data_IF_421222821720
#
_entry.id   IF_421222821720
#
_cell.length_a   1.000
_cell.length_b   1.000
_cell.length_c   1.000
_cell.angle_alpha   90.00
_cell.angle_beta   90.00
_cell.angle_gamma   90.00
#
_symmetry.space_group_name_H-M   'P 1'
#
loop_
_entity.id
_entity.type
_entity.pdbx_description
1 polymer ?
#
# COMPACT_ATOMS: atom_id res chain seq x y z
N UNK A 1 17.94 -9.55 6.34
CA UNK A 1 16.57 -8.60 7.13
C UNK A 1 17.49 -7.60 7.94
N UNK A 2 16.68 -6.27 7.90
CA UNK A 2 17.03 -5.44 9.41
C UNK A 2 16.11 -5.06 10.17
N UNK A 3 16.45 -5.16 11.57
CA UNK A 3 15.60 -5.11 12.63
C UNK A 3 16.19 -3.42 12.80
N UNK A 4 15.33 -2.47 13.31
CA UNK A 4 15.48 -0.75 13.50
C UNK A 4 15.15 -1.06 14.71
N UNK A 5 15.93 -1.48 15.29
CA UNK A 5 15.83 -1.19 17.51
C UNK A 5 15.05 -2.16 17.65
N UNK A 6 15.25 -2.77 19.22
CA UNK A 6 14.56 -3.86 19.89
C UNK A 6 12.97 -2.99 20.26
N UNK A 7 11.97 -3.75 20.65
CA UNK A 7 10.85 -3.31 21.24
C UNK A 7 11.03 -2.35 22.35
N UNK A 8 10.35 -1.43 22.56
CA UNK A 8 10.45 -0.41 23.39
C UNK A 8 11.73 0.69 23.71
N UNK A 9 12.70 0.23 22.30
CA UNK A 9 13.80 1.07 21.82
C UNK A 9 13.30 2.35 21.58
N UNK A 10 13.61 3.85 21.94
CA UNK A 10 13.47 5.49 21.74
C UNK A 10 15.01 6.13 21.48
N UNK A 11 14.96 6.62 20.28
CA UNK A 11 16.13 7.35 19.67
C UNK A 11 16.01 7.49 18.46
N UNK A 12 17.32 7.94 18.00
CA UNK A 12 17.32 8.51 17.05
C UNK A 12 17.72 7.64 15.71
N UNK A 13 17.50 7.07 14.51
CA UNK A 13 17.88 6.32 13.57
C UNK A 13 17.54 7.27 12.28
N UNK A 14 18.60 7.61 11.27
CA UNK A 14 18.41 7.82 10.15
C UNK A 14 18.56 6.70 8.95
N UNK A 15 18.02 6.35 7.97
CA UNK A 15 17.94 5.58 7.16
C UNK A 15 17.95 6.60 5.25
N UNK A 16 19.39 6.17 4.78
CA UNK A 16 18.69 7.10 3.54
C UNK A 16 20.00 6.14 3.04
N UNK A 17 19.28 6.50 1.17
CA UNK A 17 19.78 6.04 0.06
C UNK A 17 20.16 4.69 -0.15
N UNK A 18 19.34 3.66 0.79
CA UNK A 18 19.72 2.11 0.74
C UNK A 18 18.50 1.82 -0.09
N UNK A 19 19.12 0.28 -0.63
CA UNK A 19 18.14 -0.90 -0.88
C UNK A 19 18.26 -2.35 -0.39
N UNK A 20 16.89 -2.52 0.03
CA UNK A 20 16.46 -3.42 0.67
C UNK A 20 16.04 -4.73 -0.22
N UNK A 21 16.76 -5.46 0.20
CA UNK A 21 16.45 -6.73 -1.62
C UNK A 21 16.53 -8.23 -0.38
N UNK A 22 16.27 -9.18 -1.57
CA UNK A 22 16.30 -10.61 -1.13
C UNK A 22 17.22 -11.25 -2.97
N UNK A 23 17.72 -12.33 -2.20
CA UNK A 23 18.41 -13.71 -3.00
C UNK A 23 17.68 -14.64 -3.16
N UNK A 24 17.06 -15.22 -4.58
CA UNK A 24 16.26 -16.26 -4.24
C UNK A 24 15.21 -16.56 -3.28
N UNK A 25 14.68 -17.52 -3.41
CA UNK A 25 13.30 -18.17 -2.33
C UNK A 25 13.61 -17.70 -0.88
N UNK A 26 13.01 -16.75 -0.18
CA UNK A 26 13.34 -16.68 1.08
C UNK A 26 11.78 -16.27 1.79
N UNK A 27 10.94 -17.33 1.55
CA UNK A 27 9.30 -16.74 1.42
C UNK A 27 9.18 -16.48 3.02
N UNK A 28 10.12 -16.52 3.79
CA UNK A 28 9.60 -16.34 5.53
C UNK A 28 10.50 -14.82 5.76
N UNK A 29 10.51 -14.16 4.45
CA UNK A 29 11.81 -12.66 5.07
C UNK A 29 10.39 -11.50 5.44
N UNK A 30 10.65 -10.90 6.24
CA UNK A 30 10.10 -10.09 6.44
C UNK A 30 11.27 -8.72 6.58
N UNK A 31 11.43 -8.04 5.51
CA UNK A 31 12.64 -7.32 4.78
C UNK A 31 13.02 -6.02 5.82
N UNK A 32 11.84 -5.76 6.54
CA UNK A 32 12.94 -4.44 7.39
C UNK A 32 10.99 -4.84 8.82
N UNK A 33 11.94 -5.04 9.62
CA UNK A 33 11.03 -4.81 10.99
C UNK A 33 11.71 -3.71 11.64
N UNK A 34 10.48 -2.11 11.91
CA UNK A 34 10.55 -1.42 12.36
C UNK A 34 10.07 -0.58 13.89
N UNK A 35 11.19 -0.76 15.24
CA UNK A 35 10.58 -0.63 16.26
C UNK A 35 11.02 0.35 16.84
N UNK A 36 11.65 1.03 16.46
CA UNK A 36 11.82 1.87 17.63
C UNK A 36 11.62 3.35 17.75
N UNK A 37 10.93 3.95 18.50
CA UNK A 37 10.38 5.04 18.69
C UNK A 37 10.93 6.22 18.69
N UNK A 38 10.99 7.27 18.29
CA UNK A 38 11.05 8.58 17.90
C UNK A 38 11.79 9.59 19.11
N UNK A 39 12.73 10.23 19.77
CA UNK A 39 13.12 10.67 21.18
C UNK A 39 12.75 11.69 20.78
N UNK A 40 12.44 12.63 19.28
CA UNK A 40 11.87 14.50 19.12
C UNK A 40 11.24 13.76 17.79
N UNK A 41 10.62 14.89 17.87
CA UNK A 41 9.32 14.73 16.07
C UNK A 41 10.57 14.30 14.92
N UNK A 42 10.55 13.27 14.57
CA UNK A 42 10.94 13.27 13.18
C UNK A 42 12.33 12.49 13.01
N UNK A 43 13.38 12.18 14.20
CA UNK A 43 14.19 11.58 14.72
C UNK A 43 14.36 10.06 14.72
N UNK A 44 13.02 9.19 14.09
CA UNK A 44 13.62 7.84 13.75
C UNK A 44 12.67 7.99 12.20
N UNK A 45 13.75 7.79 11.42
CA UNK A 45 12.86 8.02 9.90
C UNK A 45 14.36 7.25 8.77
N UNK A 46 13.48 6.79 8.04
CA UNK A 46 13.72 6.56 6.81
C UNK A 46 13.38 7.68 5.45
N UNK A 47 14.55 7.83 4.47
CA UNK A 47 14.23 8.58 3.37
C UNK A 47 14.99 8.30 2.37
N UNK A 48 14.38 8.48 0.83
CA UNK A 48 15.36 7.65 -0.29
C UNK A 48 15.53 6.63 -0.01
N UNK A 49 14.84 5.62 0.42
CA UNK A 49 15.15 3.88 0.81
C UNK A 49 14.48 3.31 0.21
N UNK A 50 14.36 2.27 -0.53
CA UNK A 50 13.69 1.33 -0.84
C UNK A 50 13.50 0.13 -1.05
N UNK A 51 12.09 -1.19 -1.15
CA UNK A 51 12.37 -2.31 -0.78
C UNK A 51 12.57 -2.75 -2.47
N UNK A 52 12.86 -3.70 -2.42
CA UNK A 52 13.17 -4.07 -4.24
C UNK A 52 12.89 -6.14 -4.32
N UNK A 53 11.74 -6.29 -4.62
CA UNK A 53 12.04 -7.84 -4.44
C UNK A 53 11.98 -8.21 -6.01
N UNK A 54 13.45 -9.15 -6.70
CA UNK A 54 13.11 -9.28 -7.71
C UNK A 54 14.07 -8.77 -8.55
N UNK A 55 13.46 -9.46 -10.21
CA UNK A 55 13.84 -8.31 -11.14
C UNK A 55 14.84 -7.25 -11.58
N UNK A 56 15.85 -7.67 -10.91
CA UNK A 56 17.41 -7.70 -10.86
C UNK A 56 18.25 -8.85 -11.19
N UNK A 57 19.73 -8.30 -11.60
CA UNK A 57 20.48 -8.94 -12.04
C UNK A 57 21.16 -9.68 -10.37
N UNK A 58 21.50 -10.68 -10.20
CA UNK A 58 21.88 -10.90 -9.03
C UNK A 58 21.13 -11.51 -7.69
N UNK A 59 19.42 -11.05 -8.17
CA UNK A 59 18.48 -11.76 -7.18
C UNK A 59 18.05 -13.37 -7.54
N UNK A 60 18.54 -14.00 -8.77
CA UNK A 60 18.18 -15.17 -8.78
C UNK A 60 16.30 -15.47 -8.58
N UNK A 61 15.85 -14.09 -8.94
CA UNK A 61 14.64 -13.68 -8.86
C UNK A 61 14.29 -13.39 -10.32
N UNK A 62 14.89 -13.38 -11.71
CA UNK A 62 15.01 -12.32 -12.75
C UNK A 62 13.26 -13.50 -13.94
N UNK A 63 13.48 -12.67 -14.52
CA UNK A 63 12.40 -13.58 -15.93
C UNK A 63 12.43 -15.06 -16.03
N UNK A 64 13.93 -15.08 -16.09
CA UNK A 64 14.60 -16.30 -16.72
C UNK A 64 14.09 -17.74 -15.06
N UNK A 65 14.40 -17.41 -14.16
CA UNK A 65 14.13 -17.73 -12.71
C UNK A 65 12.49 -18.27 -12.24
N UNK A 66 11.86 -16.90 -12.89
CA UNK A 66 10.38 -16.77 -12.62
C UNK A 66 9.45 -16.92 -13.45
N UNK A 67 9.32 -17.24 -14.84
CA UNK A 67 8.44 -17.13 -15.62
C UNK A 67 7.10 -16.83 -15.46
N UNK A 68 6.49 -15.78 -16.33
CA UNK A 68 4.90 -15.93 -16.18
C UNK A 68 4.58 -17.14 -16.58
N UNK A 69 2.43 -16.90 -16.39
CA UNK A 69 1.36 -18.00 -16.94
C UNK A 69 1.81 -19.37 -16.74
N UNK A 70 3.15 -19.58 -15.54
CA UNK A 70 2.54 -21.08 -14.64
C UNK A 70 1.35 -20.82 -13.97
N UNK A 71 0.71 -22.32 -14.77
CA UNK A 71 -0.68 -23.14 -13.60
C UNK A 71 -0.15 -22.89 -12.46
N UNK A 72 1.16 -23.38 -11.86
CA UNK A 72 1.44 -23.83 -10.61
C UNK A 72 2.48 -23.08 -9.89
N UNK A 73 2.31 -22.39 -8.68
CA UNK A 73 3.04 -21.47 -8.62
C UNK A 73 4.48 -22.22 -8.12
N UNK A 74 5.75 -21.59 -8.64
CA UNK A 74 7.16 -21.78 -8.08
C UNK A 74 7.71 -21.47 -6.84
N UNK A 75 7.59 -22.62 -6.19
CA UNK A 75 8.50 -21.78 -5.00
C UNK A 75 9.97 -21.23 -4.62
N UNK A 76 9.84 -21.43 -5.55
CA UNK A 76 11.56 -20.78 -5.71
C UNK A 76 11.48 -19.59 -6.01
N UNK A 77 10.53 -19.07 -6.23
CA UNK A 77 9.67 -17.52 -6.65
C UNK A 77 9.36 -16.76 -5.37
N UNK A 78 9.22 -17.25 -4.27
CA UNK A 78 8.40 -17.05 -2.74
C UNK A 78 9.81 -16.14 -2.27
N UNK A 79 9.75 -15.20 -2.61
CA UNK A 79 10.76 -13.75 -2.34
C UNK A 79 10.94 -13.79 -0.52
N UNK A 80 9.77 -13.51 -0.50
CA UNK A 80 10.06 -12.60 0.95
C UNK A 80 8.09 -13.11 1.39
N UNK A 81 8.05 -12.33 2.29
CA UNK A 81 6.77 -12.62 3.93
C UNK A 81 6.54 -11.30 3.34
N UNK A 82 6.99 -10.65 4.53
CA UNK A 82 6.57 -8.71 4.43
C UNK A 82 7.74 -7.99 3.72
N UNK A 83 7.23 -6.82 3.48
CA UNK A 83 8.53 -5.93 3.11
C UNK A 83 8.71 -5.14 4.18
N UNK A 84 8.00 -4.29 4.73
CA UNK A 84 8.24 -3.68 5.76
C UNK A 84 6.61 -4.12 7.19
N UNK A 85 7.14 -4.06 8.04
CA UNK A 85 6.60 -3.79 9.30
C UNK A 85 7.02 -3.02 10.59
N UNK A 86 5.69 -1.59 10.34
CA UNK A 86 6.26 -0.72 11.45
C UNK A 86 5.50 -1.45 12.70
N UNK A 87 5.94 -1.63 13.83
CA UNK A 87 5.49 -2.14 14.60
C UNK A 87 4.91 -1.52 16.00
N UNK A 88 3.95 -1.85 16.87
CA UNK A 88 2.99 -1.72 17.81
C UNK A 88 3.67 -0.31 18.66
N UNK A 89 4.71 -0.16 19.14
CA UNK A 89 5.00 0.51 20.03
C UNK A 89 5.99 1.61 19.38
N UNK A 90 6.37 1.15 17.79
CA UNK A 90 7.35 2.46 17.61
C UNK A 90 6.48 3.68 16.88
N UNK A 91 7.38 4.61 16.01
CA UNK A 91 6.69 5.47 15.79
C UNK A 91 7.79 5.55 14.17
N UNK A 92 7.56 6.38 13.39
CA UNK A 92 8.73 6.81 11.96
C UNK A 92 8.23 7.78 11.17
N UNK A 93 9.21 8.35 10.59
CA UNK A 93 9.38 9.46 9.64
C UNK A 93 9.64 8.71 7.94
N UNK A 94 8.54 8.63 7.14
CA UNK A 94 8.90 7.55 6.16
C UNK A 94 8.75 8.52 4.80
N UNK A 95 9.82 8.68 4.23
CA UNK A 95 9.51 10.02 2.60
C UNK A 95 10.28 8.63 1.46
N UNK A 96 9.78 9.39 0.40
CA UNK A 96 10.17 8.20 -0.81
C UNK A 96 10.69 7.16 -0.56
N UNK A 97 9.92 6.27 0.13
CA UNK A 97 9.84 5.15 0.58
C UNK A 97 8.77 4.04 -0.47
N UNK A 98 9.27 3.27 -1.56
CA UNK A 98 9.05 2.32 -2.66
C UNK A 98 9.08 0.44 -1.71
N UNK A 99 7.97 0.17 -1.58
CA UNK A 99 7.92 -0.80 -1.85
C UNK A 99 7.46 -1.83 -2.34
N UNK A 100 8.71 -2.16 -3.32
CA UNK A 100 7.91 -3.02 -4.92
C UNK A 100 8.70 -4.25 -5.18
N UNK A 101 7.69 -5.37 -5.34
CA UNK A 101 7.85 -6.50 -5.61
C UNK A 101 7.99 -6.73 -7.21
N UNK A 102 8.85 -7.24 -8.03
CA UNK A 102 9.20 -6.84 -9.76
C UNK A 102 7.98 -7.70 -10.46
N UNK A 103 7.36 -6.73 -11.14
CA UNK A 103 6.15 -6.93 -12.37
C UNK A 103 6.97 -7.34 -13.64
N UNK A 104 8.19 -6.56 -13.51
CA UNK A 104 8.89 -6.91 -14.86
C UNK A 104 10.73 -7.17 -14.58
N UNK A 105 11.73 -7.01 -15.71
CA UNK A 105 12.50 -7.60 -15.40
C UNK A 105 13.86 -5.80 -15.63
N UNK A 106 14.49 -5.22 -14.59
CA UNK A 106 14.62 -4.51 -14.62
C UNK A 106 16.49 -4.05 -15.74
N UNK A 107 17.05 -5.20 -15.67
CA UNK A 107 18.23 -5.42 -16.23
C UNK A 107 17.81 -5.86 -17.71
N UNK A 108 16.98 -6.60 -18.10
CA UNK A 108 16.15 -6.53 -19.58
C UNK A 108 16.57 -5.52 -20.47
N UNK A 109 17.40 -5.52 -21.76
CA UNK A 109 17.77 -4.60 -22.56
C UNK A 109 16.34 -4.18 -23.55
N UNK A 110 15.43 -5.20 -23.46
CA UNK A 110 14.24 -5.17 -24.77
C UNK A 110 13.20 -4.53 -23.89
N UNK A 111 13.15 -4.78 -22.51
CA UNK A 111 12.22 -3.40 -21.41
C UNK A 111 12.53 -1.95 -21.10
N UNK A 112 13.73 -1.68 -22.19
CA UNK A 112 13.25 0.05 -22.64
C UNK A 112 12.92 0.36 -23.35
N UNK A 113 11.75 -0.61 -24.16
CA UNK A 113 10.71 0.15 -25.12
C UNK A 113 9.41 -0.77 -24.23
N UNK A 114 8.27 0.58 -23.80
CA UNK A 114 7.26 0.35 -23.39
C UNK A 114 6.25 -0.73 -23.40
N UNK A 115 6.51 -1.96 -23.95
CA UNK A 115 5.72 -3.01 -23.82
C UNK A 115 6.04 -3.83 -22.72
N UNK A 116 5.22 -3.66 -22.34
CA UNK A 116 5.12 -4.92 -20.45
C UNK A 116 5.03 -6.55 -20.89
N UNK A 117 6.38 -6.81 -20.83
CA UNK A 117 7.05 -8.12 -21.23
C UNK A 117 6.06 -9.01 -20.73
N UNK A 118 6.05 -10.53 -21.05
CA UNK A 118 5.83 -11.19 -20.49
C UNK A 118 6.59 -11.89 -19.20
N UNK A 119 7.02 -10.92 -19.08
CA UNK A 119 8.52 -11.47 -18.12
C UNK A 119 8.18 -11.99 -16.88
N UNK A 120 8.76 -12.71 -16.28
CA UNK A 120 8.94 -13.49 -15.01
C UNK A 120 8.95 -12.78 -13.77
N UNK A 121 7.80 -13.11 -12.95
CA UNK A 121 7.78 -12.94 -11.62
C UNK A 121 7.80 -13.09 -10.40
N UNK A 122 8.75 -12.78 -9.32
CA UNK A 122 8.56 -13.17 -7.50
C UNK A 122 7.31 -12.63 -7.43
N UNK A 123 7.50 -13.52 -6.32
CA UNK A 123 6.22 -13.86 -5.43
C UNK A 123 6.56 -12.84 -3.58
N UNK A 124 5.97 -11.90 -3.29
CA UNK A 124 5.85 -11.68 -1.94
C UNK A 124 4.55 -11.50 -1.86
N UNK A 125 4.65 -11.99 -0.34
CA UNK A 125 3.33 -12.49 0.85
C UNK A 125 2.72 -10.64 0.69
N UNK A 126 3.27 -10.09 1.70
CA UNK A 126 2.67 -9.00 2.11
C UNK A 126 3.32 -7.10 2.02
N UNK A 127 2.65 -6.37 1.76
CA UNK A 127 3.26 -4.89 1.49
C UNK A 127 3.86 -4.15 2.81
N UNK A 128 3.30 -3.37 2.93
CA UNK A 128 3.34 -2.74 4.35
C UNK A 128 2.47 -2.98 5.55
N UNK A 129 2.85 -3.35 6.70
CA UNK A 129 1.79 -3.48 7.72
C UNK A 129 2.60 -2.73 8.88
N UNK A 130 1.48 -1.75 9.50
CA UNK A 130 1.37 -1.02 10.11
C UNK A 130 0.64 -1.00 11.95
N UNK A 131 1.23 -0.97 12.81
CA UNK A 131 0.32 -1.33 13.99
C UNK A 131 0.35 -0.62 15.42
N UNK A 132 1.53 0.64 14.19
CA UNK A 132 2.48 2.01 15.43
C UNK A 132 1.14 2.31 15.88
N UNK A 133 1.20 2.97 17.41
CA UNK A 133 0.00 3.67 17.95
C UNK A 133 0.74 4.99 17.84
N UNK A 134 1.58 5.56 16.96
CA UNK A 134 2.85 6.51 16.32
C UNK A 134 3.46 6.98 16.97
N UNK A 135 4.09 8.22 16.44
CA UNK A 135 3.20 9.24 15.42
C UNK A 135 3.72 8.55 13.98
N UNK A 136 3.13 8.26 13.19
CA UNK A 136 3.22 7.78 11.69
C UNK A 136 3.54 8.75 10.69
N UNK A 137 4.47 8.84 9.85
CA UNK A 137 3.89 9.43 8.79
C UNK A 137 4.87 8.87 7.40
N UNK A 138 4.06 8.75 6.03
CA UNK A 138 4.50 7.84 5.15
C UNK A 138 4.09 9.28 4.11
N UNK A 139 4.98 10.18 3.67
CA UNK A 139 5.09 11.01 2.78
C UNK A 139 5.73 10.54 1.13
N UNK A 140 4.38 10.17 -0.02
CA UNK A 140 5.17 9.90 -1.12
C UNK A 140 5.09 8.69 -0.77
N UNK A 141 4.83 7.32 -0.81
CA UNK A 141 4.85 6.13 -0.38
C UNK A 141 5.17 5.41 -1.76
N UNK A 142 5.29 4.36 -1.95
CA UNK A 142 4.34 3.47 -2.81
C UNK A 142 4.51 1.77 -2.34
N UNK A 143 3.64 0.91 -2.59
CA UNK A 143 3.56 -0.24 -2.21
C UNK A 143 2.96 -1.35 -3.24
N UNK A 144 3.81 -2.12 -3.94
CA UNK A 144 3.11 -2.18 -5.15
C UNK A 144 3.29 -4.25 -5.10
N UNK A 145 2.63 -4.89 -6.38
CA UNK A 145 2.03 -6.17 -6.46
C UNK A 145 2.86 -7.47 -5.43
N UNK A 146 2.54 -6.86 -4.57
CA UNK A 146 2.16 -8.00 -2.79
C UNK A 146 1.34 -8.94 -3.21
N UNK A 147 1.00 -10.01 -2.82
CA UNK A 147 0.28 -10.82 -3.31
C UNK A 147 -1.30 -10.89 -2.28
N UNK A 148 -1.14 -10.42 -0.74
CA UNK A 148 -2.27 -10.27 0.06
C UNK A 148 -3.00 -8.84 0.05
N UNK A 149 -2.03 -7.89 0.34
CA UNK A 149 -2.40 -6.51 0.61
C UNK A 149 -1.10 -5.83 0.65
N UNK A 150 -1.14 -4.58 -0.15
CA UNK A 150 0.00 -3.65 -0.51
C UNK A 150 -0.31 -2.41 0.73
N UNK A 151 -0.93 -2.12 1.44
CA UNK A 151 -0.96 -1.22 3.11
C UNK A 151 -1.72 -2.12 3.78
N UNK A 152 -1.40 -2.44 5.25
CA UNK A 152 -2.48 -2.69 6.44
C UNK A 152 -2.20 -1.95 7.38
N UNK A 153 -3.17 -1.22 7.55
CA UNK A 153 -2.96 -0.43 9.05
C UNK A 153 -4.07 -1.57 10.04
N UNK A 154 -3.67 -2.15 11.05
CA UNK A 154 -4.12 -2.68 12.43
C UNK A 154 -3.70 -2.39 13.27
N UNK A 155 -4.79 -2.11 14.19
CA UNK A 155 -4.84 -1.08 15.53
C UNK A 155 -4.02 -0.04 15.55
N UNK A 156 -3.63 0.30 14.84
CA UNK A 156 -2.69 1.61 14.66
C UNK A 156 -3.58 2.92 14.85
N UNK A 157 -2.79 3.96 15.58
CA UNK A 157 -3.50 5.40 15.87
C UNK A 157 -2.10 6.12 15.32
N UNK A 158 -3.18 7.72 14.97
CA UNK A 158 -1.82 8.38 14.70
C UNK A 158 -0.98 8.29 13.65
N UNK A 159 -1.67 8.17 12.34
CA UNK A 159 -1.20 8.19 11.39
C UNK A 159 -1.31 8.85 10.24
N UNK A 160 -0.43 9.34 9.37
CA UNK A 160 -0.53 10.27 7.90
C UNK A 160 -0.08 9.93 6.83
N UNK A 161 -0.71 9.50 5.90
CA UNK A 161 -0.05 9.03 4.47
C UNK A 161 -0.41 9.80 3.52
N UNK A 162 0.78 10.24 3.06
CA UNK A 162 0.00 11.51 1.21
C UNK A 162 1.69 12.23 0.85
N UNK A 163 1.28 12.08 -0.78
CA UNK A 163 0.57 11.04 -1.29
C UNK A 163 0.96 9.65 -1.46
N UNK A 164 0.00 8.53 -1.39
CA UNK A 164 0.22 7.59 -1.24
C UNK A 164 -0.21 6.41 -2.81
N UNK A 165 0.73 5.71 -2.95
CA UNK A 165 0.08 4.79 -4.08
C UNK A 165 0.11 2.97 -4.04
N UNK A 166 -0.75 2.45 -4.56
CA UNK A 166 -0.54 1.42 -5.10
C UNK A 166 -0.87 0.55 -6.19
N UNK A 167 -0.23 -0.58 -7.11
CA UNK A 167 -0.50 -1.58 -7.67
C UNK A 167 -1.41 -3.09 -7.43
N UNK A 168 -2.36 -3.64 -8.00
CA UNK A 168 -2.29 -5.31 -7.56
C UNK A 168 -1.36 -5.61 -8.78
N UNK A 169 -0.85 -7.26 -7.93
CA UNK A 169 0.30 -7.59 -8.86
C UNK A 169 -0.51 -8.29 -10.45
N UNK A 170 0.76 -8.24 -11.45
CA UNK A 170 -0.24 -8.12 -12.72
C UNK A 170 -0.84 -9.99 -13.11
N UNK A 171 -0.46 -10.65 -12.39
CA UNK A 171 -0.49 -12.01 -12.64
C UNK A 171 -2.24 -12.40 -11.70
N UNK A 172 -2.79 -11.45 -11.35
CA UNK A 172 -3.64 -12.07 -10.48
C UNK A 172 -5.15 -11.98 -11.35
N UNK A 173 -6.24 -13.19 -11.25
CA UNK A 173 -5.87 -14.03 -9.86
C UNK A 173 -5.46 -14.99 -10.58
N UNK A 174 -4.54 -15.63 -11.19
CA UNK A 174 -3.76 -16.57 -11.19
C UNK A 174 -2.23 -16.64 -10.70
N UNK A 175 -1.47 -17.08 -9.20
CA UNK A 175 -3.06 -17.34 -8.10
C UNK A 175 -3.77 -15.91 -7.69
N UNK A 176 -4.52 -16.55 -6.96
CA UNK A 176 -5.76 -15.55 -6.16
C UNK A 176 -4.74 -15.09 -5.15
N UNK A 177 -5.07 -13.90 -4.43
CA UNK A 177 -4.23 -13.45 -3.18
C UNK A 177 -4.28 -14.30 -1.95
N UNK A 178 -4.97 -15.59 -1.81
CA UNK A 178 -4.84 -16.33 -0.87
C UNK A 178 -3.80 -17.50 -1.16
N UNK A 179 -3.03 -17.85 -2.33
CA UNK A 179 -1.77 -18.42 -2.49
C UNK A 179 -0.43 -17.45 -3.13
N UNK A 180 0.34 -17.73 -3.10
CA UNK A 180 0.83 -19.26 -2.44
C UNK A 180 1.12 -19.31 -0.55
N UNK A 181 0.97 -17.47 -0.26
CA UNK A 181 1.08 -17.04 1.44
C UNK A 181 -0.40 -17.64 1.51
N UNK A 182 -0.40 -18.47 2.94
CA UNK A 182 -1.50 -18.82 3.50
C UNK A 182 -1.66 -17.75 4.59
N UNK A 183 -2.99 -17.35 4.77
CA UNK A 183 -3.38 -16.94 6.08
C UNK A 183 -3.10 -17.43 7.30
N UNK A 184 -2.33 -16.81 8.12
CA UNK A 184 -2.14 -16.75 9.39
C UNK A 184 -0.69 -16.17 9.55
N UNK A 185 -0.04 -15.98 8.72
CA UNK A 185 1.44 -15.42 8.86
C UNK A 185 1.70 -13.58 9.92
N UNK A 186 0.32 -13.38 9.42
CA UNK A 186 0.36 -11.87 10.34
C UNK A 186 -1.08 -12.08 10.49
N UNK A 187 -1.46 -10.96 11.99
CA UNK A 187 -2.29 -10.43 12.47
C UNK A 187 -3.52 -10.32 11.22
N UNK A 188 -4.72 -10.40 11.76
CA UNK A 188 -5.55 -9.98 10.51
C UNK A 188 -6.05 -10.15 9.38
N UNK A 189 -5.57 -10.93 8.63
CA UNK A 189 -5.71 -11.32 7.10
C UNK A 189 -6.91 -11.09 6.78
N UNK A 190 -6.83 -10.14 5.66
CA UNK A 190 -8.02 -10.05 5.15
C UNK A 190 -9.18 -10.90 4.75
N UNK A 191 -10.06 -11.39 4.99
CA UNK A 191 -10.94 -12.37 4.63
C UNK A 191 -11.81 -12.14 3.57
N UNK A 192 -11.93 -12.69 2.43
CA UNK A 192 -13.00 -12.82 1.32
C UNK A 192 -14.02 -13.49 1.54
N UNK A 193 -14.90 -13.54 2.61
CA UNK A 193 -16.35 -14.03 2.75
C UNK A 193 -17.56 -13.96 1.59
N UNK A 194 -17.30 -12.83 0.93
CA UNK A 194 -18.28 -13.16 -0.08
C UNK A 194 -18.04 -12.74 -1.36
N UNK A 195 -16.60 -14.02 -1.54
CA UNK A 195 -16.42 -13.69 -2.65
C UNK A 195 -17.26 -15.04 -3.98
N UNK A 196 -17.72 -14.64 -5.24
CA UNK A 196 -18.58 -15.92 -6.03
C UNK A 196 -17.23 -16.86 -6.86
N UNK A 197 -16.44 -16.07 -6.42
CA UNK A 197 -15.50 -16.76 -7.83
C UNK A 197 -13.51 -15.93 -7.51
N UNK A 198 -12.50 -16.97 -8.38
CA UNK A 198 -11.16 -16.32 -7.78
C UNK A 198 -10.89 -14.58 -8.52
N UNK A 199 -11.89 -13.75 -9.33
CA UNK A 199 -11.56 -12.30 -9.69
C UNK A 199 -11.60 -11.59 -8.50
N UNK A 200 -12.81 -11.95 -7.34
CA UNK A 200 -13.20 -10.92 -6.47
C UNK A 200 -11.65 -11.23 -5.44
N UNK A 201 -11.07 -12.18 -5.37
CA UNK A 201 -10.13 -12.44 -4.58
C UNK A 201 -8.44 -11.68 -4.61
N UNK A 202 -8.41 -10.15 -5.39
CA UNK A 202 -7.55 -9.74 -5.40
C UNK A 202 -6.79 -9.18 -4.26
N UNK A 203 -5.52 -9.03 -4.56
CA UNK A 203 -5.10 -8.31 -3.13
C UNK A 203 -5.41 -7.00 -3.15
N UNK A 204 -5.24 -6.34 -1.82
CA UNK A 204 -6.15 -5.42 -1.08
C UNK A 204 -5.00 -4.22 -1.79
N UNK A 205 -5.89 -2.90 -1.94
CA UNK A 205 -4.38 -1.64 -1.92
C UNK A 205 -4.69 -1.56 -0.11
N UNK A 206 -5.51 -1.37 0.15
CA UNK A 206 -5.62 -0.93 1.66
C UNK A 206 -6.53 -1.47 2.46
N UNK A 207 -5.83 -1.80 3.56
CA UNK A 207 -6.72 -2.79 4.67
C UNK A 207 -6.80 -1.10 6.18
N UNK A 208 -8.17 -0.49 6.77
CA UNK A 208 -7.61 -0.26 7.94
C UNK A 208 -8.48 -0.62 8.99
N UNK A 209 -8.07 -1.66 9.98
CA UNK A 209 -8.53 -2.91 10.30
C UNK A 209 -8.44 -2.03 11.86
N UNK A 210 -9.86 -1.35 12.49
CA UNK A 210 -9.42 -1.75 14.12
C UNK A 210 -8.63 0.10 14.47
N UNK A 211 -8.45 0.81 13.43
CA UNK A 211 -7.58 1.48 13.55
C UNK A 211 -8.45 3.34 13.68
N UNK A 212 -7.54 4.14 14.38
CA UNK A 212 -8.10 5.29 14.96
C UNK A 212 -7.24 6.27 14.57
N UNK A 213 -8.20 7.68 14.44
CA UNK A 213 -7.21 9.04 14.32
C UNK A 213 -6.06 8.49 13.07
N UNK A 214 -6.63 8.03 11.63
CA UNK A 214 -6.09 8.09 10.09
C UNK A 214 -5.93 9.02 9.29
N UNK A 215 -5.06 9.55 8.97
CA UNK A 215 -5.15 11.05 7.96
C UNK A 215 -4.58 10.42 6.34
N UNK A 216 -5.10 10.38 4.97
CA UNK A 216 -5.20 9.61 3.72
C UNK A 216 -5.14 10.96 3.33
N UNK A 217 -4.32 11.59 3.28
CA UNK A 217 -3.99 12.96 1.87
C UNK A 217 -3.80 12.76 1.02
N UNK A 218 -4.60 12.07 -0.11
CA UNK A 218 -4.00 11.98 -1.73
C UNK A 218 -3.43 10.42 -2.25
N UNK A 219 -4.17 9.95 -2.40
CA UNK A 219 -4.12 7.93 -2.92
C UNK A 219 -4.55 8.00 -4.11
N UNK A 220 -3.27 7.09 -5.02
CA UNK A 220 -4.05 6.39 -6.25
C UNK A 220 -3.79 4.70 -6.11
N UNK A 221 -5.20 4.62 -6.35
CA UNK A 221 -5.09 2.58 -5.82
C UNK A 221 -5.27 2.23 -7.48
N UNK A 222 -4.33 1.68 -8.12
CA UNK A 222 -4.51 1.15 -9.17
C UNK A 222 -4.86 -0.25 -9.37
N UNK A 223 -5.25 -0.97 -10.36
CA UNK A 223 -5.54 -2.54 -11.01
C UNK A 223 -5.59 -2.81 -12.63
N UNK A 224 -4.90 -2.65 -12.89
CA UNK A 224 -4.50 -2.81 -14.61
C UNK A 224 -4.37 -4.29 -15.11
N UNK A 225 -4.59 -4.68 -14.45
CA UNK A 225 -4.04 -6.37 -15.38
C UNK A 225 -5.14 -7.77 -14.53
N UNK A 226 -5.17 -8.64 -15.45
CA UNK A 226 -5.62 -9.36 -15.03
C UNK A 226 -4.81 -11.13 -15.92
N UNK A 227 -4.31 -11.99 -15.17
CA UNK A 227 -3.31 -12.68 -15.89
C UNK A 227 -2.29 -12.10 -17.04
N UNK A 228 -2.06 -11.16 -16.01
CA UNK A 228 -1.23 -10.39 -17.40
C UNK A 228 -1.25 -9.71 -18.66
N UNK A 229 -2.86 -9.56 -18.84
CA UNK A 229 -3.62 -8.95 -19.75
C UNK A 229 -4.31 -7.74 -19.93
N UNK A 230 -3.68 -6.29 -19.84
CA UNK A 230 -3.90 -4.71 -19.43
C UNK A 230 -5.51 -4.81 -19.85
N UNK A 231 -5.77 -4.21 -18.99
CA UNK A 231 -7.63 -3.50 -19.46
C UNK A 231 -8.60 -4.50 -18.91
N UNK A 232 -8.41 -5.30 -18.10
CA UNK A 232 -9.18 -6.41 -17.90
C UNK A 232 -9.87 -6.15 -16.38
N UNK A 233 -9.08 -5.31 -15.14
CA UNK A 233 -9.69 -4.68 -13.90
C UNK A 233 -9.80 -3.13 -14.07
N UNK A 234 -10.60 -2.90 -13.16
CA UNK A 234 -10.97 -1.34 -12.92
C UNK A 234 -11.11 -0.87 -11.48
N UNK A 235 -11.48 -1.98 -10.86
CA UNK A 235 -11.42 -1.52 -9.09
C UNK A 235 -10.39 -2.26 -8.24
N UNK A 236 -9.59 -1.27 -7.08
CA UNK A 236 -8.78 -1.33 -6.27
C UNK A 236 -9.65 -1.80 -4.76
N UNK A 237 -9.25 -2.58 -4.13
CA UNK A 237 -10.04 -3.37 -2.95
C UNK A 237 -9.61 -2.23 -1.58
N UNK A 238 -10.44 -1.73 -0.98
CA UNK A 238 -10.17 -1.26 0.12
C UNK A 238 -11.27 -1.69 0.94
N UNK A 239 -10.63 -2.25 2.48
CA UNK A 239 -11.21 -2.41 3.61
C UNK A 239 -11.48 -1.06 4.82
N UNK A 240 -11.60 -0.89 5.65
CA UNK A 240 -12.31 0.06 6.73
C UNK A 240 -12.71 -0.50 7.72
N UNK A 241 -13.27 -1.87 8.35
CA UNK A 241 -13.68 -2.42 9.52
C UNK A 241 -12.94 -1.97 10.92
N UNK A 242 -13.95 -1.82 11.69
CA UNK A 242 -13.55 -0.79 12.96
C UNK A 242 -13.02 0.62 12.73
N UNK A 243 -12.87 0.97 11.67
CA UNK A 243 -11.79 2.65 11.88
C UNK A 243 -12.55 3.47 12.38
N UNK A 244 -12.03 4.49 13.59
CA UNK A 244 -12.79 5.70 13.36
C UNK A 244 -11.67 6.80 13.55
N UNK A 245 -12.03 8.10 13.20
CA UNK A 245 -11.53 8.79 12.82
C UNK A 245 -10.45 8.55 11.51
N UNK A 246 -11.33 8.41 10.84
CA UNK A 246 -10.55 7.89 9.41
C UNK A 246 -11.06 8.84 8.16
N UNK A 247 -9.96 9.82 8.06
CA UNK A 247 -10.22 11.04 6.43
C UNK A 247 -9.12 10.31 5.39
N UNK A 248 -9.69 10.11 4.05
CA UNK A 248 -9.07 9.75 2.96
C UNK A 248 -9.35 10.57 1.83
N UNK A 249 -8.74 10.84 1.07
CA UNK A 249 -8.50 11.80 0.00
C UNK A 249 -7.81 10.96 -0.91
N UNK A 250 -8.86 10.31 -2.23
CA UNK A 250 -8.63 9.70 -3.15
C UNK A 250 -8.55 10.75 -4.19
N UNK A 251 -7.34 10.40 -5.32
CA UNK A 251 -6.82 11.07 -6.26
C UNK A 251 -7.07 10.85 -7.87
N UNK A 252 -7.22 9.75 -7.57
CA UNK A 252 -7.86 8.72 -8.61
C UNK A 252 -8.89 7.92 -8.49
N UNK A 253 -9.67 7.72 -10.07
CA UNK A 253 -11.26 7.59 -9.54
C UNK A 253 -11.69 6.27 -9.42
N UNK A 254 -10.85 5.42 -9.32
CA UNK A 254 -11.43 3.75 -9.02
C UNK A 254 -11.03 2.47 -8.18
N UNK A 255 -11.44 2.74 -7.03
CA UNK A 255 -11.19 1.65 -6.02
C UNK A 255 -12.89 1.40 -5.43
N UNK A 256 -12.83 0.48 -4.83
CA UNK A 256 -14.05 0.06 -4.47
C UNK A 256 -14.07 -0.38 -2.98
N UNK A 257 -14.80 0.51 -2.13
CA UNK A 257 -14.24 0.00 -0.22
C UNK A 257 -15.55 -0.91 -0.18
N UNK A 258 -15.41 -1.75 1.14
CA UNK A 258 -15.87 -2.80 1.78
C UNK A 258 -15.45 -2.05 3.16
N UNK A 259 -16.81 -1.73 3.71
CA UNK A 259 -16.95 -1.32 4.97
C UNK A 259 -18.12 -1.72 5.69
N UNK A 260 -18.01 -2.72 6.83
CA UNK A 260 -18.83 -3.31 8.24
C UNK A 260 -19.54 -2.60 8.92
N UNK A 261 -19.39 -1.42 9.58
CA UNK A 261 -19.68 -0.56 10.23
C UNK A 261 -18.71 1.20 10.45
N UNK A 262 -19.69 1.98 10.74
CA UNK A 262 -19.34 3.40 10.26
C UNK A 262 -17.37 3.76 10.62
N UNK A 263 -16.86 3.78 9.67
CA UNK A 263 -15.71 4.57 8.95
C UNK A 263 -16.15 6.18 9.13
N UNK A 264 -15.50 7.05 10.17
CA UNK A 264 -15.59 8.31 10.10
C UNK A 264 -15.43 9.01 8.39
N UNK A 265 -16.05 9.86 8.25
CA UNK A 265 -16.04 10.54 6.98
C UNK A 265 -15.34 10.19 5.72
N UNK A 266 -15.93 9.25 4.94
CA UNK A 266 -15.19 8.62 3.66
C UNK A 266 -15.41 9.47 2.80
N UNK A 267 -14.76 10.63 2.45
CA UNK A 267 -15.41 11.88 1.24
C UNK A 267 -14.20 11.47 0.08
N UNK A 268 -14.53 10.83 -0.98
CA UNK A 268 -14.20 10.37 -2.31
C UNK A 268 -14.09 11.74 -3.12
N UNK A 269 -13.45 12.45 -3.25
CA UNK A 269 -13.00 13.85 -4.08
C UNK A 269 -12.37 13.51 -5.19
N UNK A 270 -13.36 14.09 -6.16
CA UNK A 270 -12.59 13.55 -7.65
C UNK A 270 -13.14 15.19 -8.62
N UNK A 271 -11.34 15.20 -8.48
CA UNK A 271 -11.81 16.49 -9.98
C UNK A 271 -10.89 15.35 -11.18
N UNK A 272 -12.00 15.08 -11.96
CA UNK A 272 -11.62 15.01 -13.30
C UNK A 272 -11.49 16.33 -14.04
N UNK A 273 -10.50 16.56 -14.55
CA UNK A 273 -10.28 17.72 -16.07
C UNK A 273 -10.86 17.24 -16.44
N UNK A 274 -11.43 18.32 -17.26
CA UNK A 274 -12.44 18.02 -18.76
C UNK A 274 -11.52 17.08 -19.68
N UNK A 275 -11.92 16.47 -20.28
CA UNK A 275 -11.38 15.41 -21.52
C UNK A 275 -10.32 16.86 -22.59
N UNK A 276 -9.39 16.58 -23.26
CA UNK A 276 -9.11 17.91 -23.42
C UNK A 276 -8.90 17.15 -25.42
N UNK A 277 -10.93 17.14 -25.47
CA UNK A 277 -10.82 17.61 -27.01
C UNK A 277 -12.20 18.99 -27.25
N UNK A 278 -12.69 19.22 -26.30
CA UNK A 278 -13.67 20.60 -25.69
C UNK A 278 -12.79 21.49 -25.36
N UNK A 279 -12.34 22.54 -26.62
CA UNK A 279 -12.21 24.03 -26.40
C UNK A 279 -11.16 24.59 -26.51
N UNK A 280 -11.74 25.65 -27.84
CA UNK A 280 -10.51 26.30 -28.14
C UNK A 280 -10.58 27.68 -27.30
N UNK A 281 -9.11 27.64 -27.33
CA UNK A 281 -8.38 29.03 -26.13
C UNK A 281 -9.46 30.15 -25.53
N UNK A 282 -9.16 29.96 -24.31
CA UNK A 282 -8.79 31.69 -23.52
C UNK A 282 -8.28 30.83 -21.71
N UNK A 283 -6.84 31.67 -22.17
CA UNK A 283 -6.65 32.14 -20.84
C UNK A 283 -7.04 32.75 -19.83
N UNK A 284 -6.71 32.53 -18.60
CA UNK A 284 -7.01 33.05 -17.89
C UNK A 284 -6.89 32.78 -15.75
N UNK A 285 -5.83 33.51 -15.32
CA UNK A 285 -5.93 33.12 -14.48
C UNK A 285 -6.80 33.21 -12.78
N UNK A 286 -6.62 31.91 -12.10
CA UNK A 286 -7.74 31.91 -10.42
C UNK A 286 -7.15 30.90 -10.07
N UNK A 287 -6.59 31.29 -8.80
CA UNK A 287 -6.13 30.50 -7.61
C UNK A 287 -7.40 30.04 -6.92
N UNK A 288 -7.37 28.51 -6.54
CA UNK A 288 -8.64 27.62 -5.78
C UNK A 288 -8.81 28.41 -4.10
N UNK A 289 -9.65 28.80 -4.01
CA UNK A 289 -9.82 29.39 -2.46
C UNK A 289 -9.56 27.63 -1.48
N UNK A 290 -9.85 27.70 -0.51
CA UNK A 290 -9.82 27.07 0.70
C UNK A 290 -11.44 27.62 0.90
N UNK A 291 -11.96 26.84 0.94
CA UNK A 291 -13.33 26.57 1.66
C UNK A 291 -13.24 25.47 3.12
N UNK A 292 -13.00 26.18 4.10
CA UNK A 292 -12.73 25.36 5.97
C UNK A 292 -14.83 25.15 5.62
N UNK A 293 -15.39 24.09 6.11
CA UNK A 293 -16.94 24.17 7.17
C UNK A 293 -16.25 23.72 8.25
N UNK A 294 -16.83 24.14 9.22
CA UNK A 294 -16.76 24.00 10.51
C UNK A 294 -18.30 23.67 11.07
N UNK A 295 -18.34 22.17 11.24
CA UNK A 295 -20.21 21.80 11.25
C UNK A 295 -19.82 21.12 12.75
N UNK A 296 -20.51 22.05 13.47
CA UNK A 296 -20.65 22.10 14.55
C UNK A 296 -21.88 20.92 15.42
N UNK A 297 -21.83 19.62 16.28
CA UNK A 297 -22.76 19.30 16.65
C UNK A 297 -24.47 19.39 16.42
N UNK A 298 -25.23 19.47 16.64
CA UNK A 298 -26.37 19.97 17.14
C UNK A 298 -27.04 19.02 18.12
N UNK A 299 -26.41 18.33 19.35
CA UNK A 299 -26.51 17.81 20.18
C UNK A 299 -26.45 18.15 21.80
N UNK A 300 -26.02 19.38 21.78
CA UNK A 300 -26.12 19.95 23.16
C UNK A 300 -26.74 21.59 23.00
N UNK A 301 -28.17 21.12 23.28
CA UNK A 301 -29.25 22.49 23.07
C UNK A 301 -30.18 21.72 23.58
N UNK A 302 -30.34 20.93 24.73
CA UNK A 302 -31.45 20.65 25.95
C UNK A 302 -31.12 20.72 26.97
N UNK A 303 -31.09 21.93 27.52
CA UNK A 303 -32.11 22.26 29.17
C UNK A 303 -31.24 23.35 29.44
N UNK A 304 -32.43 24.95 29.75
CA UNK A 304 -32.32 25.90 30.34
C UNK A 304 -33.26 27.07 29.53
N UNK A 305 -35.02 27.04 29.51
CA UNK A 305 -35.61 27.61 29.91
C UNK A 305 -37.18 27.09 30.18
N UNK A 306 -37.51 26.69 31.54
CA UNK A 306 -38.81 27.20 32.50
C UNK A 306 -38.15 27.39 33.89
#
# INVERSE_FOLDING_TARGET
MAQVGNDGDSGVIDISEMLFTVQGSTAGAILMEWNVHESSQGSAAMWDSHFRVGGAEGTNLQPADCPTGQIVVNSKCMAASLLLHITKDSSGYFKNVWAWVADHGLDNPFNADPYETTDGIPLDGFGVLIESQGPTWLYGTASEHSQTYQYQLLNASNTYLGHMQTETPYWQPNPDALKPYQAGEFPSDLVYDNCADDLCKGAWALGVLGSIDVFIYSAGFYSLFQNNQLGCTDEAHIETNFASSLWVYISSPRATSKSSRHAGDFHPWSSTPPRATDTPAALRHGSPFLHKERISDPLLAMDRAA
#
